data_IF_506807673705
#
_entry.id   IF_506807673705
#
_cell.length_a   1.000
_cell.length_b   1.000
_cell.length_c   1.000
_cell.angle_alpha   90.00
_cell.angle_beta   90.00
_cell.angle_gamma   90.00
#
_symmetry.space_group_name_H-M   'P 1'
#
loop_
_entity.id
_entity.type
_entity.pdbx_description
1 polymer ?
#
# COMPACT_ATOMS: atom_id res chain seq x y z
N UNK A 1 -17.91 28.94 8.64
CA UNK A 1 -17.63 28.27 9.89
C UNK A 1 -18.09 27.09 9.58
N UNK A 2 -19.30 26.36 8.99
CA UNK A 2 -20.24 25.41 9.25
C UNK A 2 -19.09 23.93 8.06
N UNK A 3 -18.01 24.83 7.26
CA UNK A 3 -16.71 23.78 7.10
C UNK A 3 -16.39 23.09 7.78
N UNK A 4 -15.92 23.72 8.75
CA UNK A 4 -15.09 23.74 9.47
C UNK A 4 -15.47 22.73 11.38
N UNK A 5 -16.80 22.53 11.30
CA UNK A 5 -17.07 21.74 11.76
C UNK A 5 -17.15 19.80 11.42
N UNK A 6 -16.97 19.93 10.36
CA UNK A 6 -17.02 18.80 9.25
C UNK A 6 -15.23 17.84 9.24
N UNK A 7 -14.22 19.01 9.37
CA UNK A 7 -12.81 18.93 9.63
C UNK A 7 -12.27 17.47 10.62
N UNK A 8 -11.78 16.41 10.23
CA UNK A 8 -11.43 15.51 11.42
C UNK A 8 -10.51 16.09 12.45
N UNK A 9 -10.46 15.43 13.65
CA UNK A 9 -9.70 15.92 14.89
C UNK A 9 -8.30 15.32 14.27
N UNK A 10 -7.29 16.20 15.03
CA UNK A 10 -6.13 15.75 14.26
C UNK A 10 -6.09 14.16 15.34
N UNK A 11 -5.08 13.17 14.74
CA UNK A 11 -4.93 12.12 15.65
C UNK A 11 -3.94 12.40 16.82
N UNK A 12 -4.15 11.37 17.87
CA UNK A 12 -3.32 11.57 19.22
C UNK A 12 -2.33 10.14 19.61
N UNK A 13 -3.06 9.26 18.32
CA UNK A 13 -1.93 8.10 18.37
C UNK A 13 -1.50 7.41 17.20
N UNK A 14 -0.60 6.34 17.05
CA UNK A 14 -0.38 5.80 16.27
C UNK A 14 -1.19 5.50 15.07
N UNK A 15 -2.33 4.84 15.32
CA UNK A 15 -3.47 4.11 14.28
C UNK A 15 -3.97 5.54 14.16
N UNK A 16 -4.19 6.20 14.23
CA UNK A 16 -5.22 7.27 13.93
C UNK A 16 -4.21 8.19 12.91
N UNK A 17 -2.64 8.76 13.08
CA UNK A 17 -2.18 8.75 12.08
C UNK A 17 -1.87 7.97 10.81
N UNK A 18 -1.90 6.53 11.14
CA UNK A 18 -1.90 5.54 10.23
C UNK A 18 -3.07 5.41 8.88
N UNK A 19 -4.01 5.52 9.93
CA UNK A 19 -5.20 5.16 9.23
C UNK A 19 -5.87 6.56 8.55
N UNK A 20 -5.21 7.88 8.91
CA UNK A 20 -5.29 9.28 8.32
C UNK A 20 -5.21 9.33 6.96
N UNK A 21 -6.30 10.11 6.15
CA UNK A 21 -5.84 10.28 4.85
C UNK A 21 -4.88 11.49 4.38
N UNK A 22 -3.98 11.31 3.95
CA UNK A 22 -3.02 12.65 3.25
C UNK A 22 -3.87 13.70 3.42
N UNK A 23 -3.52 14.95 3.58
CA UNK A 23 -4.07 16.17 2.98
C UNK A 23 -4.05 16.57 1.38
N UNK A 24 -4.87 17.90 1.05
CA UNK A 24 -4.65 17.87 0.00
C UNK A 24 -3.28 18.30 -0.63
N UNK A 25 -2.50 18.93 -0.47
CA UNK A 25 -1.27 18.89 -0.62
C UNK A 25 -0.24 18.35 0.29
N UNK A 26 -0.75 17.39 1.49
CA UNK A 26 0.85 16.49 2.01
C UNK A 26 1.44 15.73 0.89
N UNK A 27 1.58 15.25 -0.21
CA UNK A 27 2.06 14.75 -0.96
C UNK A 27 2.60 15.70 -1.82
N UNK A 28 2.46 17.01 -1.79
CA UNK A 28 2.55 17.68 -3.39
C UNK A 28 3.62 18.83 -2.58
N UNK A 29 4.73 19.45 -3.23
CA UNK A 29 5.64 20.36 -2.88
C UNK A 29 5.24 21.37 -2.85
N UNK A 30 5.61 21.96 -1.84
CA UNK A 30 4.98 23.64 -1.86
C UNK A 30 6.08 24.78 -2.24
N UNK A 31 7.19 23.90 -2.62
CA UNK A 31 8.05 24.33 -3.70
C UNK A 31 7.82 24.58 -5.11
N UNK A 32 6.42 24.03 -5.53
CA UNK A 32 5.57 24.71 -6.47
C UNK A 32 5.01 25.65 -6.28
N UNK A 33 4.81 26.70 -7.27
CA UNK A 33 4.53 28.15 -7.14
C UNK A 33 2.93 27.39 -7.35
N UNK A 34 2.46 27.24 -7.98
CA UNK A 34 0.85 26.33 -8.46
C UNK A 34 0.36 25.73 -7.21
N UNK A 35 1.35 24.70 -7.05
CA UNK A 35 0.79 24.13 -5.33
C UNK A 35 0.83 25.24 -4.34
N UNK A 36 1.16 26.09 -4.13
CA UNK A 36 1.65 26.89 -2.83
C UNK A 36 0.56 27.75 -3.15
N UNK A 37 -0.01 28.71 -4.48
CA UNK A 37 -0.78 29.48 -4.58
C UNK A 37 -2.08 29.06 -4.27
N UNK A 38 -2.10 27.44 -4.90
CA UNK A 38 -3.39 26.69 -4.69
C UNK A 38 -4.20 26.96 -3.19
N UNK A 39 -2.52 26.12 -2.35
CA UNK A 39 -2.49 26.15 -0.64
C UNK A 39 -2.92 27.58 0.27
N UNK A 40 -2.73 28.45 -0.49
CA UNK A 40 -3.28 30.58 -0.06
C UNK A 40 -4.19 30.43 -0.61
N UNK A 41 -5.19 29.90 -1.45
CA UNK A 41 -6.70 30.03 -1.96
C UNK A 41 -7.44 29.27 -1.50
N UNK A 42 -6.65 27.99 -0.74
CA UNK A 42 -7.71 27.13 0.30
C UNK A 42 -7.92 27.96 1.74
N UNK A 43 -6.74 28.40 1.78
CA UNK A 43 -6.36 29.15 3.39
C UNK A 43 -7.32 30.00 3.11
N UNK A 44 -7.46 30.64 2.17
CA UNK A 44 -8.23 32.60 2.14
C UNK A 44 -10.21 31.99 2.10
N UNK A 45 -10.25 30.82 2.07
CA UNK A 45 -11.62 30.80 2.70
C UNK A 45 -11.99 30.68 4.37
N UNK A 46 -11.08 30.47 5.15
CA UNK A 46 -10.83 31.07 6.48
C UNK A 46 -11.34 32.09 6.71
N UNK A 47 -12.33 32.74 7.97
CA UNK A 47 -12.61 34.33 8.03
C UNK A 47 -11.66 35.16 8.82
N UNK A 48 -11.07 36.34 8.73
CA UNK A 48 -9.87 36.61 9.53
C UNK A 48 -9.93 36.71 10.54
N UNK A 49 -9.47 36.16 11.91
CA UNK A 49 -9.47 36.17 13.36
C UNK A 49 -8.70 37.00 13.73
N UNK A 50 -9.75 37.58 15.15
CA UNK A 50 -8.72 38.52 15.79
C UNK A 50 -8.23 37.91 16.84
N UNK A 51 -7.22 39.20 17.91
CA UNK A 51 -6.65 38.61 19.35
C UNK A 51 -8.07 38.35 20.45
N UNK A 52 -9.32 38.46 20.48
CA UNK A 52 -10.24 38.22 20.92
C UNK A 52 -10.73 36.81 20.57
N UNK A 53 -10.24 36.14 19.73
CA UNK A 53 -10.61 34.43 18.86
C UNK A 53 -10.55 33.77 20.27
N UNK A 54 -11.17 32.44 20.52
CA UNK A 54 -11.40 31.67 21.23
C UNK A 54 -10.45 30.29 21.27
N UNK A 55 -10.13 29.95 22.19
CA UNK A 55 -9.15 28.71 21.96
C UNK A 55 -9.84 27.72 20.61
N UNK A 56 -10.98 27.37 20.49
CA UNK A 56 -11.86 26.63 20.00
C UNK A 56 -11.83 27.13 18.97
N UNK A 57 -11.57 28.51 18.34
CA UNK A 57 -11.82 28.79 16.89
C UNK A 57 -10.10 29.17 16.27
N UNK A 58 -8.55 28.57 17.25
CA UNK A 58 -7.71 28.43 17.01
C UNK A 58 -7.45 27.02 16.38
N UNK A 59 -8.29 26.25 17.45
CA UNK A 59 -8.15 24.87 17.34
C UNK A 59 -8.74 24.67 15.97
N UNK A 60 -9.46 25.07 15.48
CA UNK A 60 -10.28 24.48 14.30
C UNK A 60 -9.67 25.24 13.13
N UNK A 61 -8.79 26.16 13.50
CA UNK A 61 -7.83 26.55 12.39
C UNK A 61 -6.63 26.07 12.07
N UNK A 62 -6.10 25.20 13.45
CA UNK A 62 -4.68 24.26 13.15
C UNK A 62 -5.39 23.37 12.54
N UNK A 63 -6.42 22.54 12.69
CA UNK A 63 -7.05 21.40 12.62
C UNK A 63 -7.39 21.70 10.50
N UNK A 64 -7.67 22.53 10.14
CA UNK A 64 -8.01 22.95 9.23
C UNK A 64 -6.50 22.83 8.34
N UNK A 65 -5.55 23.81 8.87
CA UNK A 65 -4.36 23.87 7.97
C UNK A 65 -3.72 22.32 8.14
N UNK A 66 -3.73 21.61 8.68
CA UNK A 66 -3.39 20.03 9.21
C UNK A 66 -3.86 19.35 8.13
N UNK A 67 -5.26 19.30 8.39
CA UNK A 67 -5.89 18.54 7.37
C UNK A 67 -5.36 18.92 5.57
N UNK A 68 -4.92 20.14 5.72
CA UNK A 68 -4.38 20.52 3.68
C UNK A 68 -2.76 20.46 3.65
N UNK A 69 -2.44 19.72 4.79
CA UNK A 69 -0.79 19.42 4.90
C UNK A 69 -0.08 18.04 5.19
N UNK A 70 -1.21 17.72 6.25
CA UNK A 70 -0.32 16.29 6.54
C UNK A 70 -0.19 15.19 5.54
N UNK A 71 1.27 14.75 5.29
CA UNK A 71 1.72 13.21 4.54
C UNK A 71 0.95 12.26 5.16
N UNK A 72 1.31 11.27 4.33
CA UNK A 72 0.69 9.86 4.77
C UNK A 72 1.94 9.26 5.18
N UNK A 73 1.46 8.54 6.69
CA UNK A 73 2.38 7.87 7.68
C UNK A 73 2.85 6.75 7.27
N UNK A 74 3.90 5.61 7.54
CA UNK A 74 4.14 4.42 6.96
C UNK A 74 3.30 3.60 8.50
N UNK A 75 2.28 2.71 7.43
CA UNK A 75 2.49 1.89 8.42
C UNK A 75 3.41 0.44 8.86
N UNK A 76 3.64 0.41 10.64
CA UNK A 76 4.24 -0.41 10.63
C UNK A 76 4.43 -2.09 10.98
N UNK A 77 2.83 -2.19 10.40
CA UNK A 77 2.26 -3.70 10.58
C UNK A 77 2.79 -4.07 8.69
N UNK A 78 2.75 -3.13 8.16
CA UNK A 78 3.30 -3.48 6.61
C UNK A 78 4.92 -4.09 6.54
N UNK A 79 5.81 -3.53 7.53
CA UNK A 79 7.26 -3.97 7.62
C UNK A 79 7.08 -5.18 8.09
N UNK A 80 6.29 -5.50 9.02
CA UNK A 80 6.03 -7.12 10.27
C UNK A 80 5.62 -8.17 9.07
N UNK A 81 4.48 -7.93 8.41
CA UNK A 81 4.11 -8.34 7.43
C UNK A 81 5.33 -8.81 6.54
N UNK A 82 5.71 -8.41 5.74
CA UNK A 82 6.85 -8.31 4.79
C UNK A 82 8.15 -9.06 5.55
N UNK A 83 8.80 -9.21 7.01
CA UNK A 83 9.57 -9.59 7.40
C UNK A 83 8.84 -11.22 7.87
N UNK A 84 7.34 -10.98 8.23
CA UNK A 84 6.84 -12.57 7.73
C UNK A 84 6.94 -13.27 6.99
N UNK A 85 6.75 -11.90 5.33
CA UNK A 85 6.84 -12.76 4.02
C UNK A 85 8.12 -12.74 3.20
N UNK A 86 9.27 -11.84 3.96
CA UNK A 86 10.74 -12.73 3.47
C UNK A 86 10.61 -14.03 4.41
N UNK A 87 10.10 -14.32 5.66
CA UNK A 87 10.40 -15.57 6.17
C UNK A 87 9.25 -16.49 5.56
N UNK A 88 8.63 -16.12 4.65
CA UNK A 88 8.45 -17.25 3.69
C UNK A 88 9.52 -17.73 3.13
N UNK A 89 8.75 -19.61 3.36
CA UNK A 89 9.50 -20.45 2.75
C UNK A 89 10.12 -21.41 3.81
N UNK A 90 10.31 -20.90 5.08
CA UNK A 90 10.68 -21.63 6.31
C UNK A 90 9.54 -22.50 6.34
N UNK A 91 9.79 -23.75 6.32
CA UNK A 91 8.65 -25.09 6.71
C UNK A 91 8.32 -25.00 7.68
N UNK A 92 8.89 -24.51 8.71
CA UNK A 92 8.78 -24.63 10.55
C UNK A 92 8.21 -23.03 10.68
N UNK A 93 7.11 -22.22 9.92
CA UNK A 93 6.59 -21.42 10.27
C UNK A 93 5.05 -22.00 10.70
N UNK A 94 4.09 -21.49 11.27
CA UNK A 94 2.96 -21.99 12.26
C UNK A 94 1.71 -21.89 10.84
N UNK A 95 1.55 -21.12 10.23
CA UNK A 95 0.85 -20.93 9.09
C UNK A 95 2.01 -21.56 7.74
N UNK A 96 1.09 -22.57 7.31
CA UNK A 96 1.11 -23.18 5.83
C UNK A 96 1.02 -22.56 4.38
N UNK A 97 0.53 -21.82 4.32
CA UNK A 97 0.48 -20.48 3.10
C UNK A 97 1.60 -19.64 2.97
N UNK A 98 2.54 -19.35 4.34
CA UNK A 98 3.62 -18.77 4.13
C UNK A 98 5.17 -19.87 3.57
N UNK A 99 4.81 -21.49 4.13
CA UNK A 99 5.82 -22.38 3.34
C UNK A 99 5.90 -22.43 1.91
N UNK A 100 7.22 -22.21 1.59
CA UNK A 100 7.71 -22.88 0.09
C UNK A 100 7.38 -23.85 -0.32
N UNK A 101 6.64 -23.98 -1.23
CA UNK A 101 6.28 -25.25 -1.56
C UNK A 101 7.02 -25.67 -3.32
N UNK A 102 6.98 -26.78 -3.75
CA UNK A 102 7.60 -27.29 -5.27
C UNK A 102 6.59 -26.88 -6.18
N UNK A 103 5.87 -25.84 -6.46
CA UNK A 103 4.89 -25.39 -7.33
C UNK A 103 4.76 -24.58 -7.08
N UNK A 104 5.03 -23.16 -7.74
CA UNK A 104 4.63 -21.85 -7.56
C UNK A 104 3.95 -21.37 -8.66
N UNK A 105 2.75 -20.36 -8.21
CA UNK A 105 1.57 -19.88 -8.94
C UNK A 105 1.50 -18.08 -8.81
N UNK A 106 1.91 -17.42 -9.82
CA UNK A 106 1.62 -15.82 -9.50
C UNK A 106 0.55 -15.66 -10.39
N UNK A 107 -0.67 -15.05 -9.72
CA UNK A 107 -1.52 -14.15 -10.77
C UNK A 107 -1.41 -12.68 -10.48
N UNK A 108 -0.89 -12.06 -11.70
CA UNK A 108 -1.10 -10.74 -12.03
C UNK A 108 -2.94 -10.47 -11.92
N UNK A 109 -3.67 -9.19 -11.38
CA UNK A 109 -5.26 -9.11 -12.04
C UNK A 109 -4.84 -7.02 -11.89
N UNK A 110 -5.08 -6.84 -12.94
CA UNK A 110 -4.73 -5.39 -13.89
C UNK A 110 -6.30 -4.95 -13.85
N UNK A 111 -6.53 -3.69 -13.18
CA UNK A 111 -7.18 -3.00 -13.53
C UNK A 111 -6.99 -2.05 -14.82
N UNK A 112 -7.87 -2.20 -15.59
CA UNK A 112 -8.21 -1.67 -17.22
C UNK A 112 -9.52 -0.86 -16.97
N UNK A 113 -10.06 -0.42 -15.43
CA UNK A 113 -11.43 0.46 -15.50
C UNK A 113 -10.91 2.56 -16.28
N UNK A 114 -12.16 2.89 -16.59
CA UNK A 114 -11.46 4.27 -17.32
C UNK A 114 -10.86 4.79 -16.62
N UNK A 115 -10.51 5.24 -15.44
CA UNK A 115 -9.37 6.02 -14.47
C UNK A 115 -8.25 5.75 -14.48
N UNK A 116 -7.61 4.41 -14.85
CA UNK A 116 -6.80 4.31 -15.47
C UNK A 116 -5.93 5.02 -16.70
N UNK A 117 -6.93 5.61 -17.77
CA UNK A 117 -6.38 6.27 -18.82
C UNK A 117 -5.98 7.92 -18.21
N UNK A 118 -5.90 7.94 -16.87
CA UNK A 118 -5.17 9.53 -16.74
C UNK A 118 -4.43 9.48 -16.86
N UNK A 119 -3.57 11.01 -16.69
CA UNK A 119 -2.05 11.31 -17.24
C UNK A 119 -1.38 11.56 -15.80
N UNK A 120 -0.74 11.06 -15.58
CA UNK A 120 0.40 11.52 -14.91
C UNK A 120 1.61 11.62 -15.24
N UNK A 121 2.58 12.84 -15.16
CA UNK A 121 3.29 13.36 -15.87
C UNK A 121 3.14 13.18 -17.52
N UNK A 122 4.03 12.39 -17.78
CA UNK A 122 4.07 11.97 -19.60
C UNK A 122 3.41 10.77 -19.64
N UNK A 123 2.64 9.69 -18.88
CA UNK A 123 2.49 8.48 -19.64
C UNK A 123 1.02 8.95 -18.97
N UNK A 124 0.34 7.83 -19.37
CA UNK A 124 -0.57 7.24 -18.25
C UNK A 124 -0.99 6.35 -17.20
N UNK A 125 -1.93 6.31 -16.35
CA UNK A 125 -1.11 5.35 -15.25
C UNK A 125 -1.49 3.90 -15.57
N UNK A 126 -2.10 3.25 -17.34
CA UNK A 126 -1.85 2.53 -17.77
C UNK A 126 -0.77 1.92 -18.23
N UNK A 127 -0.42 3.10 -18.77
CA UNK A 127 1.14 2.72 -19.09
C UNK A 127 2.40 2.43 -18.32
N UNK A 128 2.21 3.25 -17.34
CA UNK A 128 3.18 3.51 -16.01
C UNK A 128 2.83 1.74 -15.19
N UNK A 129 1.58 1.40 -15.58
CA UNK A 129 1.15 -0.18 -14.98
C UNK A 129 1.43 -1.60 -15.48
N UNK A 130 1.23 -1.43 -17.07
CA UNK A 130 1.99 -2.38 -17.83
C UNK A 130 3.71 -2.33 -17.63
N UNK A 131 4.27 -1.37 -18.02
CA UNK A 131 5.77 -1.42 -17.76
C UNK A 131 6.29 -1.96 -16.58
N UNK A 132 5.42 -1.57 -15.24
CA UNK A 132 6.08 -2.20 -14.01
C UNK A 132 5.70 -3.80 -13.86
N UNK A 133 4.41 -4.19 -14.09
CA UNK A 133 4.15 -5.32 -14.44
C UNK A 133 4.83 -6.51 -15.29
N UNK A 134 5.21 -5.69 -16.69
CA UNK A 134 6.48 -6.46 -17.44
C UNK A 134 8.07 -6.44 -16.54
N UNK A 135 8.28 -5.47 -16.16
CA UNK A 135 9.81 -5.79 -15.48
C UNK A 135 9.80 -6.65 -14.28
N UNK A 136 8.47 -7.02 -13.27
CA UNK A 136 8.65 -7.70 -12.39
C UNK A 136 8.05 -9.41 -13.08
N UNK A 137 7.39 -9.01 -14.11
CA UNK A 137 7.03 -10.55 -14.95
C UNK A 137 8.47 -11.47 -15.11
N UNK A 138 9.67 -10.42 -16.07
CA UNK A 138 11.02 -11.08 -16.25
C UNK A 138 11.68 -11.23 -14.61
N UNK A 139 11.28 -10.87 -14.00
CA UNK A 139 12.44 -11.86 -12.89
C UNK A 139 11.39 -12.92 -12.21
N UNK A 140 10.42 -12.88 -12.65
CA UNK A 140 10.08 -14.53 -11.77
C UNK A 140 10.40 -15.70 -12.69
N UNK A 141 10.69 -16.78 -11.63
CA UNK A 141 11.87 -18.18 -12.14
C UNK A 141 10.91 -18.83 -12.99
N UNK A 142 11.50 -19.20 -13.84
CA UNK A 142 11.32 -19.90 -15.33
C UNK A 142 10.10 -21.16 -14.42
N UNK A 143 10.12 -21.65 -13.12
CA UNK A 143 9.35 -22.42 -12.90
C UNK A 143 8.09 -22.27 -12.38
N UNK A 144 7.71 -21.14 -11.78
CA UNK A 144 6.65 -20.51 -11.72
C UNK A 144 5.52 -20.50 -12.65
N UNK A 145 4.33 -20.81 -12.64
CA UNK A 145 2.94 -20.54 -13.54
C UNK A 145 2.41 -19.24 -13.97
N UNK A 146 2.47 -18.16 -14.39
CA UNK A 146 2.21 -16.62 -14.22
C UNK A 146 0.66 -16.64 -14.75
N UNK A 147 -0.14 -16.03 -14.47
CA UNK A 147 -1.22 -15.79 -14.71
C UNK A 147 -1.06 -13.96 -15.23
N UNK A 148 -2.65 -13.34 -16.54
CA UNK A 148 -2.58 -12.28 -16.08
C UNK A 148 -4.19 -12.38 -16.28
N UNK A 149 -5.07 -11.61 -15.75
CA UNK A 149 -6.06 -11.41 -15.24
C UNK A 149 -6.31 -9.81 -15.48
N UNK A 150 -7.54 -9.60 -15.89
CA UNK A 150 -7.86 -7.77 -16.53
C UNK A 150 -9.23 -7.93 -16.65
N UNK A 151 -9.79 -6.92 -15.98
CA UNK A 151 -10.95 -6.15 -15.79
C UNK A 151 -11.31 -4.33 -16.54
N UNK A 152 -12.59 -4.49 -16.10
CA UNK A 152 -12.41 -2.81 -16.83
C UNK A 152 -12.52 -2.50 -18.39
N UNK A 153 -11.53 -3.48 -19.18
CA UNK A 153 -11.11 -3.17 -20.00
C UNK A 153 -12.37 -3.23 -21.53
N UNK A 154 -13.49 -3.58 -21.02
CA UNK A 154 -14.48 -3.51 -21.87
C UNK A 154 -16.10 -1.90 -21.54
N UNK A 155 -16.31 -1.39 -22.99
CA UNK A 155 -17.18 -0.70 -22.51
C UNK A 155 -16.94 1.05 -22.64
N UNK A 156 -17.26 1.60 -21.28
CA UNK A 156 -17.15 2.89 -20.61
C UNK A 156 -17.55 3.13 -19.34
N UNK A 157 -17.06 3.90 -18.73
CA UNK A 157 -17.74 4.28 -17.44
C UNK A 157 -19.19 5.15 -17.99
N UNK A 158 -19.76 4.77 -18.57
CA UNK A 158 -20.93 5.03 -18.22
C UNK A 158 -21.87 4.55 -18.13
N UNK A 159 -23.45 4.46 -17.66
CA UNK A 159 -24.00 3.41 -16.42
C UNK A 159 -24.83 2.46 -17.93
N UNK A 160 -24.88 2.89 -18.98
CA UNK A 160 -25.32 2.11 -19.74
C UNK A 160 -24.78 0.68 -20.75
N UNK A 161 -23.41 1.00 -19.65
CA UNK A 161 -22.43 0.13 -20.15
C UNK A 161 -21.96 -0.40 -18.86
N UNK A 162 -22.44 -0.34 -18.08
CA UNK A 162 -21.79 -1.12 -16.80
C UNK A 162 -21.96 -2.23 -16.43
N UNK A 163 -23.10 -3.13 -17.08
CA UNK A 163 -23.53 -4.64 -17.35
C UNK A 163 -22.85 -5.07 -17.73
N UNK A 164 -22.32 -4.54 -18.93
CA UNK A 164 -21.16 -5.39 -19.59
C UNK A 164 -19.79 -5.40 -19.42
N UNK A 165 -19.63 -4.10 -19.01
CA UNK A 165 -18.19 -3.99 -18.09
C UNK A 165 -17.69 -4.61 -17.37
N UNK A 166 -18.93 -4.82 -15.96
CA UNK A 166 -18.92 -5.50 -15.04
C UNK A 166 -18.99 -6.95 -15.20
N UNK A 167 -19.16 -7.68 -16.05
CA UNK A 167 -19.23 -8.91 -16.60
C UNK A 167 -17.95 -9.41 -17.17
N UNK A 168 -17.04 -8.29 -18.06
CA UNK A 168 -15.79 -8.34 -18.91
C UNK A 168 -14.52 -8.66 -17.95
N UNK A 169 -14.85 -9.66 -17.35
CA UNK A 169 -13.22 -10.56 -16.38
C UNK A 169 -12.70 -11.22 -17.42
N UNK A 170 -11.45 -10.91 -17.64
CA UNK A 170 -10.84 -11.90 -19.01
C UNK A 170 -9.27 -11.79 -18.39
N UNK A 171 -9.40 -14.01 -18.67
CA UNK A 171 -7.75 -14.09 -17.79
C UNK A 171 -7.32 -14.46 -19.20
N UNK A 172 -6.72 -13.29 -19.82
CA UNK A 172 -5.45 -13.27 -21.18
C UNK A 172 -4.17 -13.53 -21.42
N UNK A 173 -3.72 -14.53 -19.96
CA UNK A 173 -2.84 -15.59 -19.85
C UNK A 173 -3.26 -16.26 -19.13
N UNK A 174 -3.67 -17.32 -19.69
CA UNK A 174 -3.84 -18.60 -18.49
C UNK A 174 -2.35 -18.92 -17.56
N UNK A 175 -2.40 -19.84 -16.33
CA UNK A 175 -1.43 -19.94 -15.69
C UNK A 175 -0.14 -21.24 -16.83
N UNK A 176 0.49 -20.43 -17.03
CA UNK A 176 1.64 -21.30 -17.80
C UNK A 176 3.38 -20.34 -17.29
N UNK A 177 4.11 -21.25 -17.48
CA UNK A 177 5.16 -20.49 -17.77
C UNK A 177 5.80 -19.47 -18.48
N UNK A 178 6.34 -18.47 -17.68
CA UNK A 178 6.13 -17.30 -18.57
C UNK A 178 7.13 -17.44 -20.00
N UNK A 179 6.37 -16.51 -20.79
CA UNK A 179 6.77 -16.42 -22.38
C UNK A 179 6.34 -14.71 -22.20
N UNK A 180 7.52 -14.00 -22.48
CA UNK A 180 7.70 -12.37 -22.79
C UNK A 180 7.10 -12.23 -24.14
N UNK A 181 7.17 -12.64 -25.09
CA UNK A 181 6.29 -12.25 -26.18
C UNK A 181 5.49 -12.64 -26.15
N UNK A 182 4.73 -13.46 -25.82
CA UNK A 182 2.76 -13.49 -25.52
C UNK A 182 1.99 -13.15 -24.86
N UNK A 183 2.56 -12.72 -23.32
CA UNK A 183 2.57 -11.89 -22.57
C UNK A 183 2.66 -10.10 -22.82
N UNK A 184 3.65 -10.15 -23.47
CA UNK A 184 3.58 -8.55 -24.07
C UNK A 184 2.24 -8.67 -25.37
N UNK A 185 2.05 -9.00 -25.91
CA UNK A 185 1.15 -9.37 -26.68
C UNK A 185 -0.41 -9.03 -26.25
N UNK A 186 -0.52 -9.70 -24.84
CA UNK A 186 -1.64 -9.61 -24.47
C UNK A 186 -1.60 -8.87 -23.68
N UNK A 187 -0.69 -7.89 -23.22
CA UNK A 187 -0.59 -6.91 -22.17
C UNK A 187 -0.57 -5.45 -23.36
N UNK A 188 -0.58 -5.57 -24.72
CA UNK A 188 -0.69 -3.94 -25.43
C UNK A 188 -1.91 -4.00 -25.75
N UNK A 189 -2.74 -5.07 -25.96
CA UNK A 189 -4.29 -5.20 -26.57
C UNK A 189 -5.20 -4.68 -25.03
N UNK A 190 -4.71 -4.39 -24.05
CA UNK A 190 -5.64 -3.70 -22.67
C UNK A 190 -5.37 -2.51 -23.19
N UNK A 191 -6.96 -2.19 -23.17
CA UNK A 191 -7.23 -0.35 -23.53
C UNK A 191 -7.97 -0.13 -21.73
N UNK A 192 -7.87 1.04 -20.96
CA UNK A 192 -8.84 1.39 -19.91
C UNK A 192 -9.92 2.06 -20.48
N UNK A 193 -11.10 1.85 -19.75
CA UNK A 193 -12.13 1.84 -20.43
C UNK A 193 -13.27 2.08 -19.61
N UNK A 194 -13.49 0.74 -18.91
CA UNK A 194 -15.12 0.47 -18.41
C UNK A 194 -15.06 0.80 -16.47
N UNK A 195 -16.11 -0.65 -16.41
CA UNK A 195 -15.92 -0.02 -14.37
C UNK A 195 -15.48 -1.50 -13.76
N UNK A 196 -15.28 -1.54 -12.49
CA UNK A 196 -14.64 -1.87 -11.45
C UNK A 196 -14.76 -3.32 -10.52
N UNK A 197 -14.79 -4.16 -11.36
CA UNK A 197 -15.43 -5.46 -10.79
C UNK A 197 -14.95 -6.00 -9.85
N UNK A 198 -13.82 -5.68 -9.12
CA UNK A 198 -12.84 -5.84 -8.05
C UNK A 198 -13.51 -7.65 -7.58
N UNK A 199 -14.88 -7.90 -7.03
CA UNK A 199 -15.55 -8.62 -6.44
C UNK A 199 -15.91 -9.96 -7.38
N UNK A 200 -16.05 -9.54 -8.37
CA UNK A 200 -16.14 -10.49 -9.53
C UNK A 200 -14.72 -11.01 -10.06
N UNK A 201 -13.42 -10.18 -10.43
CA UNK A 201 -12.00 -10.65 -10.89
C UNK A 201 -11.36 -11.22 -9.52
N UNK A 202 -12.07 -11.21 -8.01
CA UNK A 202 -11.27 -12.14 -7.22
C UNK A 202 -12.06 -13.45 -7.16
N UNK A 203 -13.62 -13.49 -7.48
CA UNK A 203 -14.30 -14.77 -7.42
C UNK A 203 -13.99 -15.55 -8.73
N UNK A 204 -13.65 -15.20 -10.17
CA UNK A 204 -12.98 -15.90 -10.77
C UNK A 204 -11.68 -16.08 -11.35
N UNK A 205 -10.61 -15.13 -10.00
CA UNK A 205 -9.34 -15.77 -9.55
C UNK A 205 -9.43 -17.21 -8.95
N UNK A 206 -10.52 -17.13 -7.87
CA UNK A 206 -11.21 -18.63 -7.10
C UNK A 206 -11.41 -19.64 -7.88
N UNK A 207 -11.85 -19.23 -8.84
CA UNK A 207 -12.00 -20.63 -9.85
C UNK A 207 -11.05 -21.02 -10.31
N UNK A 208 -10.14 -19.98 -11.01
CA UNK A 208 -9.30 -20.61 -11.63
C UNK A 208 -8.01 -21.37 -10.79
N UNK A 209 -7.76 -20.69 -9.66
CA UNK A 209 -6.94 -21.38 -8.79
C UNK A 209 -7.52 -22.73 -8.03
N UNK A 210 -8.49 -23.30 -7.91
CA UNK A 210 -9.28 -24.21 -7.76
C UNK A 210 -8.21 -25.62 -7.56
N UNK A 211 -7.80 -25.31 -9.32
CA UNK A 211 -6.44 -26.80 -8.87
C UNK A 211 -5.54 -26.72 -8.57
N UNK A 212 -4.97 -25.68 -7.85
CA UNK A 212 -3.92 -25.41 -7.24
C UNK A 212 -3.98 -25.42 -6.02
N UNK A 213 -4.08 -26.95 -4.80
CA UNK A 213 -4.21 -26.86 -3.74
C UNK A 213 -3.23 -26.22 -3.03
N UNK A 214 -3.28 -25.44 -2.21
CA UNK A 214 -2.26 -24.48 -0.97
C UNK A 214 -1.87 -25.85 -0.26
N UNK A 215 -2.33 -27.23 -0.43
CA UNK A 215 -1.16 -28.10 0.35
C UNK A 215 0.01 -28.48 -0.37
N UNK A 216 -0.02 -28.27 -1.60
CA UNK A 216 1.52 -28.15 -2.69
C UNK A 216 1.89 -27.42 -3.60
N UNK A 217 0.79 -26.36 -3.31
CA UNK A 217 1.10 -24.79 -4.81
C UNK A 217 1.95 -23.78 -3.34
N UNK A 218 2.10 -22.87 -3.94
CA UNK A 218 2.47 -21.28 -3.16
C UNK A 218 2.01 -20.79 -4.20
N UNK A 219 0.85 -20.08 -3.62
CA UNK A 219 -0.28 -19.64 -4.70
C UNK A 219 -0.05 -17.91 -4.52
N UNK A 220 -0.10 -16.99 -5.54
CA UNK A 220 0.07 -15.42 -5.04
C UNK A 220 -0.93 -14.69 -5.93
N UNK A 221 -1.36 -14.05 -5.66
CA UNK A 221 -2.48 -12.82 -6.20
C UNK A 221 -1.51 -11.74 -6.02
N UNK A 222 -1.35 -10.54 -6.95
CA UNK A 222 -0.60 -9.36 -7.30
C UNK A 222 -2.25 -9.06 -7.98
N UNK A 223 -2.82 -7.73 -7.17
CA UNK A 223 -3.43 -6.90 -7.63
C UNK A 223 -3.47 -5.23 -7.47
N UNK A 224 -3.21 -4.89 -8.77
CA UNK A 224 -3.28 -3.64 -9.13
C UNK A 224 -3.94 -3.14 -9.29
N UNK A 225 -4.57 -1.96 -8.25
CA UNK A 225 -5.90 -0.98 -9.08
C UNK A 225 -6.07 0.53 -8.42
N UNK A 226 -6.49 1.31 -9.30
CA UNK A 226 -6.54 2.64 -8.97
C UNK A 226 -7.70 3.09 -8.10
N UNK A 227 -8.84 2.11 -7.99
CA UNK A 227 -10.05 3.05 -7.35
C UNK A 227 -11.17 1.79 -6.59
N UNK A 228 -11.93 1.77 -6.18
CA UNK A 228 -13.20 1.27 -5.25
C UNK A 228 -13.44 0.45 -6.19
N UNK A 229 -14.53 -0.89 -5.72
CA UNK A 229 -15.44 -1.51 -6.66
C UNK A 229 -16.64 -0.63 -6.91
N UNK A 230 -17.39 -0.98 -7.83
CA UNK A 230 -18.25 0.17 -8.67
C UNK A 230 -19.50 -1.22 -9.58
N UNK A 231 -19.36 -2.31 -9.42
CA UNK A 231 -19.84 -3.40 -9.95
C UNK A 231 -21.26 -4.22 -9.07
N UNK A 232 -21.24 -3.86 -7.71
CA UNK A 232 -22.05 -3.84 -6.52
C UNK A 232 -21.69 -4.78 -5.64
N UNK A 233 -20.87 -5.36 -5.86
CA UNK A 233 -20.13 -6.86 -5.27
C UNK A 233 -19.41 -5.95 -3.78
N UNK A 234 -19.02 -7.29 -2.87
CA UNK A 234 -18.35 -7.24 -1.65
C UNK A 234 -17.20 -7.56 -1.86
N UNK A 235 -15.66 -6.85 -2.44
CA UNK A 235 -14.85 -7.52 -2.74
C UNK A 235 -13.91 -7.88 -1.52
N UNK A 236 -14.31 -7.28 -0.31
CA UNK A 236 -13.60 -7.44 1.42
C UNK A 236 -13.88 -8.72 1.71
N UNK A 237 -15.29 -9.41 1.20
CA UNK A 237 -15.58 -10.72 1.87
C UNK A 237 -15.34 -11.38 0.76
N UNK A 238 -15.46 -10.88 -0.47
CA UNK A 238 -14.87 -12.44 -1.34
C UNK A 238 -13.61 -12.22 -1.68
N UNK A 239 -12.05 -11.42 -0.93
CA UNK A 239 -10.82 -11.60 -0.86
C UNK A 239 -11.00 -12.84 0.51
N UNK A 240 -11.63 -12.71 1.48
CA UNK A 240 -11.70 -13.54 2.73
C UNK A 240 -12.26 -14.77 2.11
N UNK A 241 -13.02 -14.71 1.23
CA UNK A 241 -13.65 -16.32 0.75
C UNK A 241 -12.34 -17.01 0.12
N UNK A 242 -11.65 -15.92 -0.95
CA UNK A 242 -10.59 -16.67 -1.46
C UNK A 242 -9.50 -16.68 -0.58
N UNK A 243 -9.13 -16.32 0.34
CA UNK A 243 -7.72 -16.49 0.55
C UNK A 243 -8.08 -18.24 2.04
N UNK A 244 -9.23 -18.35 1.99
CA UNK A 244 -10.00 -19.21 3.23
C UNK A 244 -10.18 -20.61 2.35
N UNK A 245 -10.35 -20.44 0.33
CA UNK A 245 -10.23 -21.09 -0.10
C UNK A 245 -9.02 -22.37 -0.26
N UNK A 246 -9.24 -23.99 -0.82
CA UNK A 246 -8.46 -24.78 -0.85
C UNK A 246 -6.84 -24.55 -1.36
N UNK A 247 -7.24 -23.38 -2.41
CA UNK A 247 -6.03 -22.74 -3.04
C UNK A 247 -5.12 -22.34 -1.87
N UNK A 248 -5.79 -21.40 -1.02
CA UNK A 248 -5.29 -20.54 0.01
C UNK A 248 -4.06 -19.12 -0.72
N UNK A 249 -4.42 -18.54 -1.91
CA UNK A 249 -3.82 -17.57 -2.15
C UNK A 249 -3.72 -16.43 -1.24
N UNK A 250 -2.47 -15.69 -0.96
CA UNK A 250 -1.85 -14.50 -0.26
C UNK A 250 -2.51 -13.63 -1.15
N UNK A 251 -3.13 -12.64 -1.24
CA UNK A 251 -3.66 -11.42 -2.00
C UNK A 251 -2.96 -10.26 -1.61
N UNK A 252 -1.39 -9.79 -2.67
CA UNK A 252 -0.68 -8.59 -2.45
C UNK A 252 -1.46 -7.98 -3.56
N UNK A 253 -1.57 -6.16 -2.68
CA UNK A 253 -2.78 -5.60 -2.85
C UNK A 253 -1.81 -3.94 -3.63
N UNK A 254 -1.55 -3.28 -4.27
CA UNK A 254 -1.23 -2.34 -4.70
C UNK A 254 -2.13 -1.27 -5.47
N UNK A 255 -2.14 -0.63 -4.29
CA UNK A 255 -3.52 0.68 -4.89
C UNK A 255 -2.16 1.95 -5.78
N UNK A 256 -2.20 1.65 -6.92
CA UNK A 256 -1.97 2.59 -7.65
C UNK A 256 -2.56 4.05 -8.07
N UNK A 257 -2.59 5.14 -7.47
CA UNK A 257 -2.93 6.66 -7.54
C UNK A 257 -4.28 6.61 -6.67
N UNK A 258 -4.95 5.81 -6.15
CA UNK A 258 -5.70 5.65 -5.23
C UNK A 258 -6.25 6.80 -4.00
N UNK A 259 -7.29 7.38 -4.22
CA UNK A 259 -7.96 7.80 -3.32
C UNK A 259 -8.35 7.44 -1.99
N UNK A 260 -8.62 8.28 -0.89
CA UNK A 260 -8.47 7.46 0.53
C UNK A 260 -9.75 6.64 0.65
N UNK A 261 -10.72 6.63 -0.36
CA UNK A 261 -11.63 4.87 0.40
C UNK A 261 -11.92 4.23 -0.62
N UNK A 262 -10.94 4.19 -1.66
CA UNK A 262 -10.35 3.02 -2.56
C UNK A 262 -8.91 2.35 -1.76
N UNK A 263 -8.44 3.44 -0.89
CA UNK A 263 -7.03 2.80 -0.16
C UNK A 263 -7.75 2.18 1.11
N UNK A 264 -9.13 2.44 1.95
CA UNK A 264 -8.96 1.83 3.03
C UNK A 264 -9.59 0.72 1.84
N UNK A 265 -10.86 0.41 1.10
CA UNK A 265 -11.05 -0.41 0.96
C UNK A 265 -9.66 -1.90 0.40
N UNK A 266 -8.82 -1.32 -0.69
CA UNK A 266 -8.03 -2.23 -0.86
C UNK A 266 -6.88 -2.90 0.62
N UNK A 267 -6.42 -1.99 1.29
CA UNK A 267 -5.95 -2.62 2.64
C UNK A 267 -6.96 -3.08 3.46
N UNK A 268 -8.57 -3.25 3.46
CA UNK A 268 -8.90 -4.36 4.49
C UNK A 268 -9.21 -5.77 3.14
N UNK A 269 -8.93 -5.54 1.85
CA UNK A 269 -8.90 -7.00 1.12
C UNK A 269 -7.55 -7.54 1.35
N UNK A 270 -6.66 -6.78 1.70
CA UNK A 270 -4.93 -7.43 1.86
C UNK A 270 -4.82 -7.80 3.46
N UNK A 271 -5.56 -7.07 4.30
CA UNK A 271 -5.60 -7.32 5.68
C UNK A 271 -6.78 -9.05 5.53
N UNK A 272 -7.76 -9.32 5.51
CA UNK A 272 -8.51 -9.96 5.68
C UNK A 272 -8.09 -11.52 4.38
N UNK A 273 -7.27 -11.37 3.76
CA UNK A 273 -6.86 -12.30 3.35
C UNK A 273 -5.55 -12.48 3.39
N UNK A 274 -4.54 -11.57 4.50
CA UNK A 274 -2.83 -12.28 4.96
C UNK A 274 -2.03 -11.29 4.01
N UNK A 275 -2.31 -10.71 3.09
CA UNK A 275 -1.40 -10.27 1.95
C UNK A 275 -1.16 -8.91 2.90
N UNK A 276 -0.09 -8.22 1.54
CA UNK A 276 0.20 -6.48 1.99
C UNK A 276 -0.55 -5.49 1.18
N UNK A 277 -0.61 -4.90 1.75
CA UNK A 277 -1.04 -3.71 0.82
C UNK A 277 0.12 -2.39 0.68
N UNK A 278 -0.24 -2.24 -0.52
CA UNK A 278 1.38 -0.98 -0.63
C UNK A 278 0.15 -0.04 -1.77
N UNK A 279 1.06 1.47 -1.20
CA UNK A 279 0.51 2.52 -2.44
C UNK A 279 1.23 3.07 -3.14
N UNK A 280 0.72 3.37 -4.38
CA UNK A 280 2.03 3.59 -5.46
C UNK A 280 1.50 5.17 -6.19
N UNK A 281 2.50 5.96 -5.97
CA UNK A 281 1.57 6.98 -6.91
C UNK A 281 2.78 6.89 -8.46
N UNK A 282 3.85 6.70 -8.38
CA UNK A 282 4.84 7.09 -9.56
C UNK A 282 5.19 5.39 -10.18
N UNK A 283 5.77 5.36 -11.27
CA UNK A 283 6.60 4.35 -11.67
C UNK A 283 7.65 3.49 -10.75
N UNK A 284 8.54 4.46 -9.98
CA UNK A 284 9.21 3.68 -9.17
C UNK A 284 8.84 3.63 -8.14
N UNK A 285 7.66 4.39 -7.59
CA UNK A 285 7.06 3.19 -6.39
C UNK A 285 6.30 2.52 -6.64
N UNK A 286 5.75 2.20 -7.57
CA UNK A 286 5.09 0.88 -8.16
C UNK A 286 5.75 -0.03 -8.35
N UNK A 287 7.34 -0.08 -9.09
CA UNK A 287 8.31 -1.11 -9.01
C UNK A 287 9.13 -1.37 -7.85
N UNK A 288 8.89 -0.59 -7.00
CA UNK A 288 9.76 -1.17 -5.68
C UNK A 288 8.34 -1.70 -4.91
N UNK A 289 7.61 -1.52 -5.05
CA UNK A 289 6.32 -2.61 -4.98
C UNK A 289 6.60 -3.60 -5.26
N UNK A 290 6.62 -3.98 -6.74
CA UNK A 290 6.79 -5.09 -7.55
C UNK A 290 8.50 -5.65 -6.98
N UNK A 291 9.22 -4.74 -6.81
CA UNK A 291 10.68 -5.33 -5.83
C UNK A 291 10.19 -6.13 -5.04
N UNK A 292 9.71 -6.01 -4.28
CA UNK A 292 9.56 -6.57 -2.83
C UNK A 292 8.85 -7.98 -2.91
N UNK A 293 8.03 -8.21 -4.08
CA UNK A 293 7.71 -9.16 -4.49
C UNK A 293 9.01 -9.76 -4.91
N UNK A 294 9.58 -9.61 -6.09
CA UNK A 294 11.10 -10.56 -6.60
C UNK A 294 11.75 -10.84 -5.71
N UNK A 295 11.99 -9.96 -4.24
CA UNK A 295 12.57 -10.42 -3.04
C UNK A 295 12.12 -11.94 -2.49
N UNK A 296 11.04 -11.80 -2.75
CA UNK A 296 10.54 -13.54 -2.11
C UNK A 296 10.62 -14.50 -3.09
N UNK A 297 10.05 -13.98 -4.42
CA UNK A 297 10.54 -15.20 -5.67
C UNK A 297 12.13 -15.92 -5.37
N UNK A 298 13.56 -14.41 -4.94
CA UNK A 298 14.55 -15.29 -4.72
C UNK A 298 14.73 -15.68 -3.73
N UNK A 299 13.71 -15.03 -2.91
CA UNK A 299 13.99 -16.20 -1.43
C UNK A 299 13.29 -17.82 -2.16
N UNK A 300 12.65 -18.03 -2.41
CA UNK A 300 11.80 -19.12 -3.14
C UNK A 300 12.85 -19.93 -3.87
N UNK A 301 13.22 -19.69 -4.69
CA UNK A 301 14.87 -20.06 -5.22
C UNK A 301 16.05 -20.39 -4.33
N UNK A 302 16.25 -19.44 -3.83
CA UNK A 302 17.01 -19.56 -2.51
C UNK A 302 16.82 -20.99 -1.49
N UNK A 303 15.57 -20.86 -0.74
CA UNK A 303 15.10 -21.72 0.03
C UNK A 303 15.57 -23.21 -0.93
N UNK A 304 15.01 -23.43 -2.23
CA UNK A 304 15.18 -24.57 -3.04
C UNK A 304 16.27 -25.36 -3.57
N UNK A 305 17.47 -24.00 -3.37
CA UNK A 305 18.85 -24.72 -3.33
C UNK A 305 19.97 -24.69 -2.23
N UNK A 306 19.54 -24.31 -0.91
CA UNK A 306 19.98 -24.30 0.43
C UNK A 306 19.82 -23.99 1.31
N UNK A 307 18.65 -24.90 2.66
CA UNK A 307 17.87 -24.26 3.19
C UNK A 307 18.39 -23.46 4.68
N UNK A 308 19.44 -23.48 4.90
CA UNK A 308 20.53 -23.37 5.87
C UNK A 308 21.26 -22.17 5.90
N UNK A 309 21.53 -21.25 5.20
CA UNK A 309 22.76 -19.73 5.09
C UNK A 309 21.99 -18.73 5.20
N UNK A 310 20.74 -18.46 5.77
CA UNK A 310 20.09 -17.59 5.68
C UNK A 310 19.92 -16.45 7.04
N UNK A 311 20.22 -17.03 8.35
CA UNK A 311 19.75 -15.93 9.40
C UNK A 311 20.39 -14.70 9.74
N UNK A 312 21.61 -14.94 9.06
CA UNK A 312 22.50 -14.00 9.78
C UNK A 312 22.34 -12.80 8.48
N UNK A 313 22.12 -13.28 7.41
CA UNK A 313 21.96 -12.15 6.26
C UNK A 313 20.01 -11.50 6.66
N UNK A 314 19.43 -12.73 7.04
CA UNK A 314 17.66 -11.94 7.68
C UNK A 314 18.12 -10.93 8.43
N UNK A 315 18.82 -11.19 9.40
CA UNK A 315 19.32 -10.34 10.85
C UNK A 315 19.73 -9.37 10.50
N UNK A 316 20.58 -9.09 9.23
CA UNK A 316 20.90 -7.52 8.18
C UNK A 316 19.99 -7.09 7.69
N UNK A 317 18.93 -7.35 7.39
CA UNK A 317 18.18 -6.90 6.17
C UNK A 317 17.27 -6.10 7.03
N UNK A 318 16.45 -6.77 8.41
CA UNK A 318 15.43 -6.31 9.16
C UNK A 318 15.73 -5.81 9.72
N UNK A 319 16.82 -5.57 10.21
CA UNK A 319 18.05 -3.73 10.76
C UNK A 319 17.46 -2.84 9.60
N UNK A 320 18.17 -3.13 8.80
CA UNK A 320 17.93 -2.04 7.23
C UNK A 320 16.86 -1.73 6.70
N UNK A 321 15.62 -2.76 6.98
CA UNK A 321 13.75 -2.02 7.23
C UNK A 321 13.29 -1.58 7.79
N UNK A 322 14.18 -1.37 9.26
CA UNK A 322 13.76 -0.50 10.70
C UNK A 322 14.51 0.59 10.33
N UNK A 323 15.21 1.39 10.06
CA UNK A 323 16.22 2.11 9.29
C UNK A 323 15.37 2.88 8.09
N UNK A 324 14.90 1.98 7.14
CA UNK A 324 14.19 2.80 6.39
C UNK A 324 12.60 3.25 7.05
N UNK A 325 11.73 2.10 7.16
CA UNK A 325 10.87 2.49 8.26
C UNK A 325 11.15 4.10 9.00
N UNK A 326 12.11 4.13 9.83
CA UNK A 326 12.76 5.16 10.56
C UNK A 326 12.70 6.51 9.81
N UNK A 327 13.59 6.34 8.54
CA UNK A 327 13.46 7.41 7.81
C UNK A 327 12.50 7.71 6.86
N UNK A 328 11.75 6.65 6.21
CA UNK A 328 10.12 7.43 6.29
C UNK A 328 9.14 8.13 6.80
N UNK A 329 9.07 7.39 7.86
CA UNK A 329 8.56 8.08 9.59
C UNK A 329 8.77 9.09 9.52
N UNK A 330 10.30 9.58 10.48
CA UNK A 330 10.70 11.14 10.32
C UNK A 330 10.59 11.66 9.18
N UNK A 331 10.75 11.26 7.62
CA UNK A 331 10.48 12.05 6.91
C UNK A 331 9.20 12.47 6.38
N UNK A 332 7.81 11.66 6.60
CA UNK A 332 6.41 12.40 6.86
C UNK A 332 6.21 13.45 7.91
N UNK A 333 6.95 13.03 9.24
CA UNK A 333 6.77 13.96 10.17
C UNK A 333 6.99 15.54 9.85
N UNK A 334 8.85 15.61 9.50
CA UNK A 334 9.49 16.75 9.68
C UNK A 334 8.87 17.35 8.31
N UNK A 335 8.20 16.58 6.93
CA UNK A 335 7.57 17.71 5.88
C UNK A 335 6.34 17.87 6.48
N UNK A 336 5.64 17.63 7.00
CA UNK A 336 4.38 17.79 7.96
C UNK A 336 4.42 19.27 8.45
N UNK A 337 5.49 18.87 9.23
CA UNK A 337 6.19 20.40 10.27
C UNK A 337 6.49 20.95 9.05
N UNK A 338 7.16 21.51 8.70
CA UNK A 338 7.63 22.34 7.41
C UNK A 338 6.59 23.18 6.38
N UNK A 339 5.30 21.94 6.01
CA UNK A 339 4.05 22.29 5.51
C UNK A 339 3.11 23.26 6.41
N UNK A 340 2.95 22.39 7.73
CA UNK A 340 2.03 23.25 8.56
C UNK A 340 3.23 25.13 9.19
N UNK A 341 4.27 25.21 9.76
CA UNK A 341 5.06 26.27 9.35
C UNK A 341 4.81 27.00 8.07
N UNK A 342 4.86 26.58 6.88
CA UNK A 342 4.08 27.49 5.76
C UNK A 342 2.80 27.53 5.35
N UNK A 343 2.05 26.98 5.76
CA UNK A 343 0.81 27.13 6.07
C UNK A 343 0.18 28.42 6.96
N UNK A 344 1.06 28.25 8.13
CA UNK A 344 0.47 29.26 9.77
C UNK A 344 1.31 30.45 8.94
N UNK A 345 2.38 30.91 8.48
CA UNK A 345 3.38 31.59 7.86
C UNK A 345 2.20 32.62 7.18
N UNK A 346 1.68 31.37 5.85
CA UNK A 346 0.71 32.38 4.55
C UNK A 346 -0.29 32.75 5.46
N UNK A 347 -1.10 31.73 6.67
CA UNK A 347 -2.43 32.40 7.12
C UNK A 347 -1.98 34.21 7.49
N UNK A 348 -0.90 34.55 8.20
CA UNK A 348 -0.21 35.51 8.94
C UNK A 348 0.03 36.40 7.70
N UNK A 349 0.64 36.22 6.62
CA UNK A 349 1.35 36.88 5.71
C UNK A 349 0.04 37.80 4.93
N UNK A 350 -1.23 37.14 5.03
CA UNK A 350 -1.95 37.14 3.99
C UNK A 350 -3.36 38.19 5.21
N UNK A 351 -3.10 38.42 6.56
CA UNK A 351 -4.24 38.82 7.25
C UNK A 351 -5.18 37.64 7.60
N UNK A 352 -5.05 36.55 7.58
CA UNK A 352 -6.14 35.59 8.04
C UNK A 352 -5.91 35.28 9.31
N UNK A 353 -4.89 35.29 10.30
CA UNK A 353 -4.74 35.88 11.68
C UNK A 353 -3.83 36.92 12.07
N UNK A 354 -4.13 36.47 13.23
CA UNK A 354 -2.60 38.06 13.70
C UNK A 354 -1.57 37.64 13.93
N UNK A 355 -0.59 38.32 14.60
CA UNK A 355 0.62 37.68 14.77
C UNK A 355 0.76 36.59 16.27
N UNK A 356 -0.26 37.19 17.16
CA UNK A 356 -0.58 36.96 18.45
C UNK A 356 -0.96 34.87 17.90
N UNK A 357 -1.92 35.40 17.45
CA UNK A 357 -2.35 33.97 16.80
C UNK A 357 -1.71 32.95 16.07
N UNK A 358 -0.91 33.64 15.24
CA UNK A 358 -0.11 32.68 14.69
C UNK A 358 1.22 31.80 15.32
N UNK A 359 1.27 32.82 16.54
CA UNK A 359 2.53 31.88 17.81
C UNK A 359 1.69 30.93 18.29
N UNK A 360 0.28 31.47 18.96
CA UNK A 360 -0.37 30.13 19.30
C UNK A 360 -0.89 28.82 18.42
N UNK A 361 -0.89 29.06 17.04
CA UNK A 361 -0.56 27.76 16.07
C UNK A 361 0.80 27.45 16.23
N UNK A 362 1.82 27.94 16.16
CA UNK A 362 3.20 27.55 16.07
C UNK A 362 3.17 27.01 17.37
N UNK A 363 2.93 27.84 18.70
CA UNK A 363 2.65 26.16 19.75
C UNK A 363 1.74 24.85 19.67
N UNK A 364 0.57 24.94 18.48
CA UNK A 364 0.38 23.36 18.79
C UNK A 364 1.25 22.97 17.36
N UNK A 365 1.49 23.26 16.86
CA UNK A 365 2.82 22.87 15.61
C UNK A 365 3.84 21.98 16.37
N UNK A 366 4.39 22.78 17.31
CA UNK A 366 5.05 22.55 18.53
C UNK A 366 4.65 20.70 19.20
N UNK A 367 3.82 21.36 19.86
CA UNK A 367 3.24 20.03 20.34
C UNK A 367 3.00 18.56 19.71
N UNK A 368 2.55 19.17 18.79
CA UNK A 368 1.90 17.90 17.32
C UNK A 368 3.53 17.19 17.28
N UNK A 369 4.21 18.15 16.91
CA UNK A 369 5.78 17.22 16.88
C UNK A 369 6.52 16.74 18.19
N UNK A 370 6.39 16.87 19.06
CA UNK A 370 6.66 16.27 20.18
C UNK A 370 6.13 15.10 20.25
N UNK A 371 4.76 14.84 19.94
CA UNK A 371 4.02 13.82 19.73
C UNK A 371 4.25 12.91 18.49
N UNK A 372 4.13 13.43 17.67
CA UNK A 372 4.63 12.18 16.66
C UNK A 372 6.35 12.11 16.53
N UNK A 373 7.00 12.61 17.13
CA UNK A 373 8.38 12.02 17.80
C UNK A 373 8.45 10.79 19.17
N UNK A 374 7.48 10.91 19.93
CA UNK A 374 6.90 9.82 20.76
C UNK A 374 6.87 8.63 19.73
N UNK A 375 5.38 8.98 19.15
CA UNK A 375 5.47 7.99 18.44
C UNK A 375 6.15 7.13 17.56
N UNK A 376 6.65 7.47 17.12
CA UNK A 376 8.42 7.32 16.11
C UNK A 376 9.08 6.46 16.72
N UNK A 377 9.31 6.69 18.52
CA UNK A 377 10.05 5.88 19.42
C UNK A 377 9.30 4.95 19.51
N UNK A 378 8.52 5.28 19.75
CA UNK A 378 7.60 3.62 20.41
C UNK A 378 7.20 2.40 19.55
N UNK A 379 6.94 2.82 18.53
CA UNK A 379 6.81 2.13 16.86
C UNK A 379 7.80 2.06 16.48
N UNK A 380 9.21 2.18 17.00
CA UNK A 380 10.80 1.80 16.17
C UNK A 380 11.13 0.54 17.55
N UNK A 381 10.37 0.99 18.41
CA UNK A 381 11.18 0.34 19.89
C UNK A 381 10.00 -1.30 19.77
N UNK A 382 9.32 -1.08 19.68
CA UNK A 382 8.09 -2.19 19.25
C UNK A 382 8.61 -2.87 17.70
N UNK A 383 8.94 -2.51 16.90
CA UNK A 383 9.84 -3.36 15.42
C UNK A 383 10.70 -3.97 15.84
N UNK A 384 11.78 -2.95 16.24
CA UNK A 384 13.16 -3.65 17.28
C UNK A 384 12.64 -5.12 18.15
N UNK A 385 11.87 -5.13 19.28
CA UNK A 385 11.15 -5.87 19.79
C UNK A 385 10.87 -7.04 19.58
N UNK A 386 9.52 -6.85 18.45
CA UNK A 386 9.48 -7.81 17.07
C UNK A 386 10.43 -8.88 16.42
N UNK A 387 11.24 -7.65 16.24
CA UNK A 387 12.41 -8.41 15.16
C UNK A 387 13.31 -9.41 16.11
N UNK A 388 13.77 -9.08 17.19
CA UNK A 388 14.07 -9.76 18.18
C UNK A 388 13.60 -11.05 18.75
N UNK A 389 12.19 -11.03 18.62
CA UNK A 389 11.40 -12.43 19.03
C UNK A 389 11.52 -13.11 17.78
N UNK A 390 11.01 -12.53 16.87
CA UNK A 390 11.06 -13.50 15.47
C UNK A 390 12.46 -14.33 15.38
N UNK A 391 13.32 -13.43 15.06
CA UNK A 391 14.48 -14.17 15.04
C UNK A 391 14.73 -14.91 15.79
N UNK A 392 14.75 -14.96 17.39
CA UNK A 392 14.87 -16.24 18.42
C UNK A 392 14.42 -17.04 18.28
N UNK A 393 12.63 -17.21 17.87
CA UNK A 393 11.82 -18.28 17.11
C UNK A 393 12.60 -19.33 16.15
N UNK A 394 12.98 -18.73 15.31
CA UNK A 394 12.95 -19.10 14.00
C UNK A 394 14.63 -19.69 14.34
N UNK A 395 15.40 -19.25 15.46
CA UNK A 395 16.97 -19.81 15.96
C UNK A 395 16.27 -20.89 16.68
N UNK A 396 15.40 -21.23 17.37
CA UNK A 396 14.90 -22.05 18.26
C UNK A 396 14.43 -23.23 17.96
N UNK A 397 13.36 -22.86 16.47
CA UNK A 397 12.73 -23.63 15.47
C UNK A 397 14.41 -24.87 15.14
N UNK A 398 15.19 -24.39 14.60
CA UNK A 398 16.45 -24.37 13.97
C UNK A 398 16.81 -25.66 14.59
N UNK A 399 17.16 -25.22 16.53
CA UNK A 399 17.93 -25.63 16.97
C UNK A 399 17.61 -26.82 17.23
N UNK A 400 15.93 -27.09 17.28
CA UNK A 400 15.19 -28.30 18.03
C UNK A 400 15.31 -29.25 17.01
N UNK A 401 15.10 -28.93 15.89
CA UNK A 401 15.02 -29.91 14.63
C UNK A 401 16.49 -30.56 13.75
N UNK A 402 17.75 -29.82 14.43
CA UNK A 402 19.03 -30.18 14.76
C UNK A 402 19.72 -30.97 15.76
N UNK A 403 18.99 -30.84 16.89
CA UNK A 403 19.35 -31.49 18.08
C UNK A 403 18.21 -33.12 17.77
N UNK A 404 17.30 -33.12 17.00
CA UNK A 404 16.48 -34.41 16.77
C UNK A 404 16.80 -35.03 15.86
N UNK A 405 17.72 -34.52 14.96
CA UNK A 405 17.99 -35.28 13.74
C UNK A 405 19.90 -36.03 14.40
N UNK A 406 20.64 -35.83 15.61
CA UNK A 406 21.58 -35.97 15.98
C UNK A 406 21.02 -37.15 17.13
N UNK A 407 19.99 -37.82 17.08
CA UNK A 407 19.99 -38.91 18.57
C UNK A 407 19.19 -39.56 17.53
N UNK A 408 18.59 -39.71 16.41
CA UNK A 408 18.63 -41.09 15.21
C UNK A 408 19.33 -41.92 15.09
#
# INVERSE_FOLDING_TARGET
MRFLEDIPEVPTDAAGFIDQKPGKYGEKSLTDKEVRDALIDDLSKLEPLTDQATDEEIEAYFKYAYSLVVKDFPDPENLVKEWEFQSFGNPDLPDSRYHFKENYNIEVILDASGSMAALHDDKTLMETAKESILDFMAQVPEEANVSLRVYGHVGSSADSDKEASCKAIEQVYDYATYDEEIFREEMDLIQPAGWTPLAGALEEAKDALSSFNGSNHTNLIYLVSDGIETCDGNPVEVAESLANSDAQPIINIIGFHVDADAQQQLQQMAEVSGGIFATAYNQQELSEEFKRAEQTLAAWERWKENALSSLDIKELNQGGDIIQFTGDWTSARLQTYDKLTSAIYDMETNDIVTNDIADELDEQREELQELLEQIEQELVNDLEGKNVEHIEELRETIRNKYNSQVEN
#
